data_IF_556297776811
#
_entry.id   IF_556297776811
#
_cell.length_a   1.000
_cell.length_b   1.000
_cell.length_c   1.000
_cell.angle_alpha   90.00
_cell.angle_beta   90.00
_cell.angle_gamma   90.00
#
_symmetry.space_group_name_H-M   'P 1'
#
loop_
_entity.id
_entity.type
_entity.pdbx_description
1 polymer ?
#
# COMPACT_ATOMS: atom_id res chain seq x y z
N UNK A 1 13.29 8.67 -19.33
CA UNK A 1 14.62 9.59 -18.44
C UNK A 1 13.98 11.02 -17.88
N UNK A 2 13.34 10.98 -16.98
CA UNK A 2 13.52 12.20 -16.18
C UNK A 2 15.25 12.86 -16.32
N UNK A 3 15.24 14.20 -16.55
CA UNK A 3 16.53 14.30 -16.37
C UNK A 3 16.94 14.97 -14.76
N UNK A 4 17.21 13.81 -14.17
CA UNK A 4 18.17 14.38 -12.96
C UNK A 4 19.31 15.58 -13.24
N UNK A 5 18.83 16.65 -12.97
CA UNK A 5 19.26 18.20 -12.21
C UNK A 5 17.93 19.24 -12.64
N UNK A 6 17.77 19.89 -11.44
CA UNK A 6 16.86 21.22 -11.19
C UNK A 6 15.54 20.29 -10.67
N UNK A 7 15.78 19.58 -9.47
CA UNK A 7 14.23 19.46 -9.01
C UNK A 7 14.23 20.91 -7.88
N UNK A 8 13.88 22.07 -8.76
CA UNK A 8 13.01 23.15 -7.87
C UNK A 8 12.35 22.43 -7.16
N UNK A 9 12.47 22.53 -5.78
CA UNK A 9 11.19 21.99 -5.23
C UNK A 9 9.98 22.44 -5.50
N UNK A 10 9.42 22.14 -6.46
CA UNK A 10 8.21 23.04 -6.61
C UNK A 10 6.79 22.20 -5.61
N UNK A 11 5.99 23.06 -5.39
CA UNK A 11 5.44 23.16 -4.38
C UNK A 11 4.28 22.23 -5.23
N UNK A 12 4.46 21.87 -6.61
CA UNK A 12 3.69 20.96 -6.97
C UNK A 12 3.84 20.52 -8.27
N UNK A 13 3.85 19.10 -9.17
CA UNK A 13 3.91 18.88 -10.16
C UNK A 13 2.59 17.81 -10.91
N UNK A 14 2.32 18.05 -11.80
CA UNK A 14 1.77 16.84 -12.48
C UNK A 14 2.35 15.18 -12.75
N UNK A 15 2.14 14.56 -12.50
CA UNK A 15 2.14 12.71 -12.59
C UNK A 15 1.46 12.56 -13.29
N UNK A 16 2.02 12.14 -14.79
CA UNK A 16 1.51 11.34 -15.95
C UNK A 16 0.60 9.98 -15.47
N UNK A 17 -0.40 9.79 -16.04
CA UNK A 17 -1.53 8.65 -15.41
C UNK A 17 -1.67 7.78 -16.95
N UNK A 18 -1.98 6.85 -16.69
CA UNK A 18 -2.34 6.08 -17.78
C UNK A 18 -3.41 6.62 -18.52
N UNK A 19 -4.25 7.41 -18.21
CA UNK A 19 -5.23 8.25 -18.86
C UNK A 19 -5.27 9.81 -18.07
N UNK A 20 -4.73 10.71 -18.56
CA UNK A 20 -4.43 11.94 -18.29
C UNK A 20 -3.54 12.21 -17.19
N UNK A 21 -3.65 12.92 -16.72
CA UNK A 21 -2.46 13.48 -15.59
C UNK A 21 -3.41 13.89 -14.04
N UNK A 22 -2.30 13.64 -13.19
CA UNK A 22 -3.01 13.33 -11.67
C UNK A 22 -1.94 14.82 -10.82
N UNK A 23 -2.64 15.69 -10.54
CA UNK A 23 -1.76 16.83 -10.24
C UNK A 23 -1.92 16.53 -8.30
N UNK A 24 0.05 16.41 -8.16
CA UNK A 24 0.53 16.33 -6.79
C UNK A 24 1.32 17.21 -6.32
N UNK A 25 0.47 18.26 -4.81
CA UNK A 25 0.30 19.00 -4.19
C UNK A 25 1.20 18.70 -2.79
N UNK A 26 1.95 19.43 -2.31
CA UNK A 26 2.59 19.69 -1.60
C UNK A 26 2.06 20.35 -0.42
N UNK A 27 0.89 20.47 0.58
CA UNK A 27 0.14 20.85 1.98
C UNK A 27 0.52 22.35 2.00
N UNK A 28 1.84 22.54 2.00
CA UNK A 28 2.22 24.29 2.04
C UNK A 28 1.70 25.11 1.50
N UNK A 29 1.70 24.51 -0.07
CA UNK A 29 1.27 25.38 -0.92
C UNK A 29 -0.10 24.95 -1.53
N UNK A 30 -0.54 24.12 -0.86
CA UNK A 30 -2.10 24.23 -1.47
C UNK A 30 -3.22 24.92 -2.62
N UNK A 31 -2.76 26.06 -1.76
CA UNK A 31 -3.65 27.44 -2.59
C UNK A 31 -3.16 27.68 -3.75
N UNK A 32 -2.07 27.37 -4.15
CA UNK A 32 -1.07 27.89 -5.51
C UNK A 32 -1.09 26.85 -6.22
N UNK A 33 -1.04 25.23 -5.95
CA UNK A 33 -1.21 24.37 -6.53
C UNK A 33 -2.70 23.96 -7.17
N UNK A 34 -3.99 24.47 -6.42
CA UNK A 34 -4.73 23.83 -6.54
C UNK A 34 -5.56 25.07 -7.61
N UNK A 35 -4.96 25.85 -7.84
CA UNK A 35 -4.94 26.99 -8.82
C UNK A 35 -4.72 26.82 -9.97
N UNK A 36 -3.79 25.65 -10.32
CA UNK A 36 -3.43 25.28 -11.58
C UNK A 36 -4.31 23.95 -12.28
N UNK A 37 -5.50 23.76 -11.62
CA UNK A 37 -6.55 22.34 -11.97
C UNK A 37 -7.31 23.50 -13.18
N UNK A 38 -8.14 23.07 -13.79
CA UNK A 38 -9.00 23.44 -14.98
C UNK A 38 -10.38 23.98 -13.91
N UNK A 39 -11.14 25.04 -14.28
CA UNK A 39 -11.82 25.53 -13.49
C UNK A 39 -13.32 23.99 -13.32
N UNK A 40 -13.11 22.88 -14.45
CA UNK A 40 -14.38 21.90 -14.15
C UNK A 40 -14.05 20.83 -13.33
N UNK A 41 -12.86 20.90 -13.13
CA UNK A 41 -12.03 20.14 -12.22
C UNK A 41 -11.93 20.65 -10.84
N UNK A 42 -11.64 21.69 -10.94
CA UNK A 42 -11.85 22.79 -9.40
C UNK A 42 -13.08 22.58 -8.64
N UNK A 43 -13.84 22.57 -9.53
CA UNK A 43 -15.13 22.83 -8.88
C UNK A 43 -15.27 21.31 -8.23
N UNK A 44 -15.46 20.10 -8.77
CA UNK A 44 -15.22 19.02 -7.79
C UNK A 44 -14.67 18.79 -6.20
N UNK A 45 -13.86 20.10 -6.07
CA UNK A 45 -13.21 20.04 -4.67
C UNK A 45 -13.80 21.21 -3.86
N UNK A 46 -13.30 21.02 -2.36
CA UNK A 46 -13.96 22.28 -1.88
C UNK A 46 -13.45 23.42 -2.27
N UNK A 47 -14.21 24.50 -2.29
CA UNK A 47 -13.64 25.92 -2.62
C UNK A 47 -12.83 26.44 -1.48
N UNK A 48 -12.88 25.91 -0.08
CA UNK A 48 -12.20 26.41 0.88
C UNK A 48 -10.78 25.22 0.51
N UNK A 49 -9.47 25.41 0.23
CA UNK A 49 -8.18 24.70 0.36
C UNK A 49 -8.16 23.52 1.54
N UNK A 50 -8.13 24.67 2.73
CA UNK A 50 -8.56 24.15 4.54
C UNK A 50 -9.25 23.00 4.87
N UNK A 51 -10.42 22.89 3.98
CA UNK A 51 -11.46 21.43 4.07
C UNK A 51 -10.75 20.76 3.82
N UNK A 52 -9.77 20.58 2.57
CA UNK A 52 -9.10 19.49 2.25
C UNK A 52 -7.91 18.83 3.30
N UNK A 53 -6.97 20.13 3.97
CA UNK A 53 -5.80 19.74 4.86
C UNK A 53 -7.12 19.15 6.09
N UNK A 54 -8.17 19.43 6.18
CA UNK A 54 -8.76 18.78 7.43
C UNK A 54 -9.04 17.80 6.95
N UNK A 55 -9.76 17.08 6.19
CA UNK A 55 -9.80 15.79 5.94
C UNK A 55 -8.64 15.22 5.55
N UNK A 56 -7.76 15.34 5.11
CA UNK A 56 -6.26 14.46 5.68
C UNK A 56 -6.22 14.69 7.16
N UNK A 57 -6.74 15.08 7.48
CA UNK A 57 -6.45 15.00 9.56
C UNK A 57 -4.90 15.19 9.41
N UNK A 58 -3.93 13.80 10.13
CA UNK A 58 -2.43 13.81 10.49
C UNK A 58 -2.44 12.95 9.60
N UNK A 59 -2.58 12.29 8.21
CA UNK A 59 -1.95 11.45 7.36
C UNK A 59 -1.10 12.38 6.76
N UNK A 60 0.12 11.37 5.97
CA UNK A 60 0.83 11.96 5.56
C UNK A 60 0.47 11.85 4.09
N UNK A 61 -0.36 11.29 3.34
CA UNK A 61 -1.24 11.77 2.47
C UNK A 61 -2.52 11.90 1.92
N UNK A 62 -2.96 11.83 1.05
CA UNK A 62 -4.59 12.04 0.58
C UNK A 62 -4.93 11.88 -0.73
N UNK A 63 -5.51 11.28 -1.18
CA UNK A 63 -5.69 10.83 -2.74
C UNK A 63 -7.51 11.35 -2.93
N UNK A 64 -7.83 12.41 -3.94
CA UNK A 64 -8.88 12.83 -4.62
C UNK A 64 -9.31 12.70 -6.06
N UNK A 65 -9.54 11.24 -6.26
CA UNK A 65 -9.93 11.42 -7.39
C UNK A 65 -11.12 12.62 -8.46
N UNK A 66 -10.54 12.60 -9.74
CA UNK A 66 -12.05 13.62 -10.16
C UNK A 66 -12.37 13.40 -11.30
N UNK A 67 -13.11 13.67 -11.81
CA UNK A 67 -14.30 12.94 -12.67
C UNK A 67 -14.02 14.49 -13.92
N UNK A 68 -13.07 14.08 -14.72
CA UNK A 68 -12.47 15.38 -15.61
C UNK A 68 -11.38 14.48 -17.05
N UNK A 69 -11.51 14.80 -18.16
CA UNK A 69 -11.33 14.39 -19.66
C UNK A 69 -9.91 13.82 -19.39
N UNK A 70 -9.22 14.95 -18.80
CA UNK A 70 -7.44 15.40 -19.01
C UNK A 70 -7.04 14.99 -17.62
N UNK A 71 -7.12 15.18 -16.44
CA UNK A 71 -6.99 15.20 -14.84
C UNK A 71 -8.06 13.78 -13.80
N UNK A 72 -6.84 13.23 -13.96
CA UNK A 72 -7.50 11.93 -12.79
C UNK A 72 -8.21 12.14 -11.48
N UNK A 73 -7.14 12.99 -11.00
CA UNK A 73 -7.09 13.46 -9.55
C UNK A 73 -5.63 14.03 -9.13
N UNK A 74 -6.27 14.62 -8.11
CA UNK A 74 -5.14 15.16 -7.08
C UNK A 74 -4.57 14.59 -5.88
N UNK A 75 -3.68 14.56 -5.55
CA UNK A 75 -2.57 14.10 -4.44
C UNK A 75 -1.86 14.92 -3.47
N UNK A 76 -2.69 14.68 -2.32
CA UNK A 76 -2.11 16.01 -1.20
C UNK A 76 -0.71 15.12 -0.66
N UNK A 77 0.33 16.01 -0.66
CA UNK A 77 1.39 15.38 0.46
C UNK A 77 2.18 16.21 1.26
N UNK A 78 2.12 15.63 2.42
CA UNK A 78 2.56 16.34 3.91
C UNK A 78 4.19 15.64 3.87
N UNK A 79 5.00 15.93 3.52
CA UNK A 79 6.47 15.29 3.43
C UNK A 79 6.90 14.76 5.02
N UNK A 80 6.83 16.07 6.32
CA UNK A 80 7.02 15.73 7.72
C UNK A 80 6.58 14.96 7.78
N UNK A 81 5.07 14.31 7.30
CA UNK A 81 4.44 13.42 8.17
C UNK A 81 4.32 12.24 7.62
N UNK A 82 4.96 11.97 6.33
CA UNK A 82 5.02 10.26 5.82
C UNK A 82 6.09 9.98 6.77
N UNK A 83 6.03 8.49 7.56
CA UNK A 83 6.86 7.98 7.90
C UNK A 83 8.26 7.28 7.28
N UNK A 84 9.46 7.40 7.97
CA UNK A 84 10.48 7.39 7.31
C UNK A 84 10.59 5.65 7.98
N UNK A 85 10.16 5.64 8.92
CA UNK A 85 10.11 4.11 9.70
C UNK A 85 8.99 3.72 10.28
N UNK A 86 8.90 2.71 10.17
CA UNK A 86 7.90 1.43 11.21
C UNK A 86 8.17 0.75 11.72
N UNK A 87 7.16 0.64 13.51
CA UNK A 87 8.13 -0.73 13.93
C UNK A 87 6.64 -1.06 14.62
N UNK A 88 7.36 -2.32 15.27
CA UNK A 88 5.71 -3.15 16.18
C UNK A 88 6.60 -3.57 17.83
N UNK A 89 6.53 -3.61 18.65
CA UNK A 89 6.59 -4.15 19.87
C UNK A 89 5.96 -5.62 20.13
N UNK A 90 6.80 -7.08 19.93
CA UNK A 90 6.19 -8.42 20.42
C UNK A 90 6.94 -9.39 21.06
N UNK A 91 7.04 -9.77 21.69
CA UNK A 91 7.70 -10.50 22.59
C UNK A 91 8.90 -9.79 23.50
N UNK A 92 8.42 -8.64 23.87
CA UNK A 92 8.90 -7.72 24.98
C UNK A 92 10.19 -6.59 23.82
N UNK A 93 10.12 -6.93 22.39
CA UNK A 93 11.38 -6.32 21.62
C UNK A 93 10.86 -5.37 20.69
N UNK A 94 11.02 -4.13 20.49
CA UNK A 94 10.51 -3.54 19.68
C UNK A 94 11.56 -3.39 18.08
N UNK A 95 11.11 -3.81 16.87
CA UNK A 95 11.36 -4.46 15.73
C UNK A 95 10.87 -2.56 15.20
N UNK A 96 11.95 -2.29 14.19
CA UNK A 96 11.69 -1.17 13.32
C UNK A 96 12.37 -1.39 11.90
N UNK A 97 11.93 -1.09 11.19
CA UNK A 97 12.12 -1.09 9.53
C UNK A 97 12.25 0.43 9.19
N UNK A 98 13.35 0.70 8.48
CA UNK A 98 13.57 2.01 8.10
C UNK A 98 12.88 1.78 6.54
N UNK A 99 12.55 2.67 5.90
CA UNK A 99 11.94 2.74 4.48
C UNK A 99 13.20 4.03 4.15
N UNK A 100 13.47 3.66 2.94
CA UNK A 100 14.80 3.72 2.08
C UNK A 100 13.68 5.67 1.06
N UNK A 101 13.17 5.26 0.55
CA UNK A 101 12.23 6.13 -0.08
C UNK A 101 10.51 5.98 -0.13
N UNK A 102 10.36 6.71 1.50
CA UNK A 102 8.91 6.82 1.82
C UNK A 102 8.28 7.63 1.00
N UNK A 103 8.72 8.67 0.61
CA UNK A 103 8.05 9.60 0.36
C UNK A 103 7.51 9.10 -1.17
N UNK A 104 8.47 8.21 -2.29
CA UNK A 104 8.09 8.14 -3.69
C UNK A 104 7.04 6.82 -3.34
N UNK A 105 7.68 6.25 -2.08
CA UNK A 105 6.37 4.78 -2.75
C UNK A 105 5.40 5.10 -1.67
N UNK A 106 5.01 6.32 -0.75
CA UNK A 106 3.77 6.90 -0.60
C UNK A 106 2.86 7.51 -1.68
N UNK A 107 3.69 7.66 -2.53
CA UNK A 107 3.24 9.09 -3.85
C UNK A 107 2.99 7.98 -4.70
N UNK A 108 3.53 6.81 -5.27
CA UNK A 108 3.59 5.79 -5.73
C UNK A 108 1.89 4.81 -5.15
N UNK A 109 1.52 4.87 -4.01
CA UNK A 109 0.51 3.85 -3.92
C UNK A 109 -0.76 5.41 -4.07
N UNK A 110 -0.55 6.16 -3.39
CA UNK A 110 -1.42 7.61 -3.77
C UNK A 110 -1.68 7.42 -5.61
N UNK A 111 -1.18 7.76 -6.36
CA UNK A 111 -0.93 7.53 -7.40
C UNK A 111 -1.62 6.09 -8.03
N UNK A 112 -1.41 4.81 -7.27
CA UNK A 112 -2.43 3.69 -7.77
C UNK A 112 -3.81 3.82 -7.27
N UNK A 113 -4.59 4.75 -6.13
CA UNK A 113 -5.40 4.84 -5.94
C UNK A 113 -6.60 5.55 -7.63
N UNK A 114 -5.74 6.31 -7.81
CA UNK A 114 -5.95 7.18 -8.95
C UNK A 114 -6.16 5.87 -10.16
N UNK A 115 -4.84 5.32 -10.36
CA UNK A 115 -5.16 4.56 -11.50
C UNK A 115 -5.97 3.65 -11.94
N UNK A 116 -6.52 3.03 -10.20
CA UNK A 116 -7.27 2.03 -10.21
C UNK A 116 -8.74 2.49 -10.48
N UNK A 117 -9.19 3.79 -10.36
CA UNK A 117 -10.21 4.87 -9.83
C UNK A 117 -10.56 4.93 -11.74
N UNK A 118 -9.11 4.64 -12.74
CA UNK A 118 -9.69 5.01 -13.83
C UNK A 118 -9.32 3.58 -14.99
N UNK A 119 -9.38 3.04 -14.32
CA UNK A 119 -8.63 1.03 -15.02
C UNK A 119 -9.75 1.42 -15.94
N UNK A 120 -9.67 0.69 -17.18
CA UNK A 120 -9.95 0.00 -18.40
C UNK A 120 -10.88 -1.66 -17.62
N UNK A 121 -9.88 -1.98 -17.02
CA UNK A 121 -9.82 -3.44 -16.84
C UNK A 121 -11.59 -3.82 -16.55
N UNK A 122 -11.84 -4.80 -17.34
CA UNK A 122 -13.47 -5.47 -16.76
C UNK A 122 -13.30 -6.10 -15.43
N UNK A 123 -12.14 -6.58 -14.79
CA UNK A 123 -12.31 -7.23 -13.48
C UNK A 123 -12.60 -6.21 -12.39
N UNK A 124 -11.99 -4.60 -12.68
CA UNK A 124 -12.33 -3.20 -11.95
C UNK A 124 -13.63 -2.63 -11.88
N UNK A 125 -14.02 -2.37 -13.33
CA UNK A 125 -15.18 -2.36 -14.24
C UNK A 125 -16.52 -2.95 -13.37
N UNK A 126 -16.26 -4.38 -12.84
CA UNK A 126 -18.11 -4.97 -12.85
C UNK A 126 -18.41 -4.87 -11.39
N UNK A 127 -17.64 -4.67 -10.12
CA UNK A 127 -18.25 -4.33 -8.85
C UNK A 127 -17.62 -3.38 -8.13
N UNK A 128 -17.92 -2.73 -7.26
CA UNK A 128 -17.56 -1.65 -6.33
C UNK A 128 -16.58 -2.38 -5.24
N UNK A 129 -15.24 -2.40 -5.56
CA UNK A 129 -14.15 -2.37 -4.86
C UNK A 129 -14.25 -2.43 -3.15
N UNK A 130 -13.95 -3.33 -2.25
CA UNK A 130 -14.22 -2.80 -1.11
C UNK A 130 -12.71 -2.10 -0.71
N UNK A 131 -12.72 -1.63 0.53
CA UNK A 131 -11.89 -0.80 0.87
C UNK A 131 -10.56 -1.52 0.81
N UNK A 132 -10.60 -3.14 1.10
CA UNK A 132 -9.60 -3.90 1.64
C UNK A 132 -9.22 -4.11 -0.25
N UNK A 133 -9.94 -4.33 -1.40
CA UNK A 133 -9.51 -4.19 -2.45
C UNK A 133 -8.90 -2.87 -3.23
N UNK A 134 -9.12 -1.57 -2.50
CA UNK A 134 -8.59 -0.53 -2.94
C UNK A 134 -7.01 -0.10 -2.38
N UNK A 135 -7.05 -0.89 -1.31
CA UNK A 135 -5.66 -0.59 -0.69
C UNK A 135 -4.53 -1.25 -1.12
N UNK A 136 -4.80 -2.66 -1.44
CA UNK A 136 -3.75 -3.54 -2.54
C UNK A 136 -3.61 -3.52 -3.87
N UNK A 137 -4.76 -3.19 -4.57
CA UNK A 137 -4.86 -2.52 -6.20
C UNK A 137 -3.80 -1.54 -6.49
N UNK A 138 -3.46 -0.71 -5.05
CA UNK A 138 -2.71 0.48 -5.00
C UNK A 138 -1.28 0.19 -4.61
N UNK A 139 -1.30 -0.85 -3.70
CA UNK A 139 0.07 -1.59 -3.76
C UNK A 139 0.66 -2.10 -4.86
N UNK A 140 -0.18 -2.99 -5.49
CA UNK A 140 -0.08 -3.68 -6.68
C UNK A 140 0.08 -2.78 -7.75
N UNK A 141 -0.03 -1.40 -8.03
CA UNK A 141 0.11 -0.38 -8.57
C UNK A 141 1.73 0.51 -8.19
N UNK A 142 2.05 0.27 -7.04
CA UNK A 142 3.35 0.63 -6.34
C UNK A 142 4.37 -0.03 -7.04
N UNK A 143 4.24 -1.29 -7.16
CA UNK A 143 5.03 -2.54 -7.42
C UNK A 143 5.60 -2.73 -8.26
N UNK A 144 4.49 -2.68 -9.15
CA UNK A 144 4.46 -2.30 -10.91
C UNK A 144 5.08 -1.18 -11.20
N UNK A 145 5.05 0.12 -10.99
CA UNK A 145 5.34 0.84 -11.37
C UNK A 145 6.79 0.93 -10.37
N UNK A 146 7.33 0.76 -9.36
CA UNK A 146 8.64 0.88 -9.07
C UNK A 146 9.36 -0.02 -10.04
N UNK A 147 8.73 -1.65 -10.30
CA UNK A 147 9.67 -2.29 -11.12
C UNK A 147 10.09 -1.71 -12.75
N UNK A 148 9.21 -1.49 -13.42
CA UNK A 148 8.86 -0.30 -14.57
C UNK A 148 9.91 0.70 -14.88
N UNK A 149 9.92 1.50 -13.68
CA UNK A 149 10.88 2.13 -13.27
C UNK A 149 12.43 2.08 -13.42
N UNK A 150 12.75 0.90 -12.93
CA UNK A 150 13.92 -0.03 -13.01
C UNK A 150 14.75 0.06 -11.44
N UNK A 151 13.28 0.35 -10.56
CA UNK A 151 13.98 0.90 -8.87
C UNK A 151 14.10 -1.20 -8.24
N UNK A 152 14.79 -0.76 -6.91
CA UNK A 152 15.19 -2.04 -6.70
C UNK A 152 13.80 -2.37 -5.97
N UNK A 153 14.01 -4.27 -6.47
CA UNK A 153 12.92 -5.11 -5.74
C UNK A 153 12.79 -5.31 -4.06
N UNK A 154 13.96 -4.69 -3.89
CA UNK A 154 14.02 -4.45 -1.67
C UNK A 154 13.35 -3.74 -1.68
N UNK A 155 12.34 -2.15 -2.73
CA UNK A 155 11.44 -1.46 -2.20
C UNK A 155 10.43 -2.17 -2.14
N UNK A 156 9.68 -3.28 -2.62
CA UNK A 156 8.32 -3.80 -2.64
C UNK A 156 8.62 -4.76 -1.49
N UNK A 157 9.99 -5.20 -1.18
CA UNK A 157 9.81 -5.71 0.05
C UNK A 157 9.91 -4.86 1.17
N UNK A 158 10.17 -3.77 1.09
CA UNK A 158 9.97 -2.64 1.83
C UNK A 158 8.06 -2.55 2.09
N UNK A 159 7.74 -2.28 1.23
CA UNK A 159 5.88 -1.85 1.31
C UNK A 159 5.57 -3.21 1.92
N UNK A 160 5.95 -4.67 1.42
CA UNK A 160 5.48 -5.83 1.95
C UNK A 160 5.60 -5.64 3.38
N UNK A 161 6.81 -5.88 3.98
CA UNK A 161 7.28 -6.03 5.79
C UNK A 161 6.36 -3.97 6.33
N UNK A 162 6.35 -3.09 5.88
CA UNK A 162 5.86 -2.02 6.13
C UNK A 162 4.01 -2.64 6.46
N UNK A 163 3.50 -2.73 5.41
CA UNK A 163 2.02 -3.37 5.81
C UNK A 163 2.00 -4.46 6.82
N UNK A 164 2.54 -5.46 7.21
CA UNK A 164 2.69 -6.58 8.39
C UNK A 164 3.06 -5.45 9.41
N UNK A 165 4.46 -4.68 9.33
CA UNK A 165 4.06 -3.68 10.85
C UNK A 165 3.12 -3.37 11.19
N UNK A 166 2.16 -2.34 10.23
CA UNK A 166 0.99 -1.66 10.29
C UNK A 166 -0.19 -2.35 11.20
N UNK A 167 -0.23 -3.80 10.64
CA UNK A 167 -1.30 -4.69 11.39
C UNK A 167 -0.66 -5.22 12.61
N UNK A 168 0.99 -5.45 12.89
CA UNK A 168 1.06 -6.21 13.99
C UNK A 168 1.00 -5.07 14.87
N UNK A 169 1.05 -3.37 14.72
CA UNK A 169 1.06 -2.37 15.96
C UNK A 169 -0.40 -2.37 15.94
N UNK A 170 -1.50 -2.23 15.10
CA UNK A 170 -2.87 -2.14 15.16
C UNK A 170 -3.66 -3.21 13.79
N UNK A 171 -4.11 -3.78 14.72
CA UNK A 171 -4.97 -4.87 14.02
C UNK A 171 -6.48 -4.39 13.44
N UNK A 172 -6.79 -2.81 13.64
CA UNK A 172 -7.58 -2.23 13.04
C UNK A 172 -6.91 -1.85 11.80
N UNK A 173 -6.47 -1.60 11.30
CA UNK A 173 -5.66 -1.49 9.99
C UNK A 173 -5.18 -3.06 9.14
N UNK A 174 -6.43 -3.52 9.75
CA UNK A 174 -6.75 -5.06 8.39
C UNK A 174 -7.05 -4.88 7.27
N UNK A 175 -7.66 -3.49 6.91
CA UNK A 175 -8.09 -2.97 5.53
C UNK A 175 -7.54 -2.87 4.78
N UNK A 176 -5.68 -2.47 5.26
CA UNK A 176 -5.03 -2.34 4.60
C UNK A 176 -3.76 -3.08 4.51
N UNK A 177 -3.95 -4.22 5.13
CA UNK A 177 -3.00 -5.22 5.52
C UNK A 177 -3.26 -6.12 3.83
N UNK A 178 -2.59 -5.24 2.47
CA UNK A 178 -1.98 -5.79 1.15
C UNK A 178 -1.23 -6.97 1.23
N UNK A 179 -0.71 -7.55 2.29
CA UNK A 179 0.71 -8.41 2.51
C UNK A 179 0.07 -9.91 1.65
N UNK A 180 -1.03 -10.54 2.04
CA UNK A 180 -1.86 -11.43 0.85
C UNK A 180 -1.55 -11.35 -0.49
N UNK A 181 -2.06 -10.40 -0.79
CA UNK A 181 -2.32 -10.54 -2.04
C UNK A 181 -0.73 -9.86 -2.63
N UNK A 182 0.09 -9.16 -1.84
CA UNK A 182 1.35 -8.38 -2.55
C UNK A 182 2.26 -10.36 -2.68
N UNK A 183 2.27 -11.53 -1.71
CA UNK A 183 2.72 -12.58 -1.38
C UNK A 183 2.30 -13.32 -3.15
N UNK A 184 1.04 -13.16 -3.36
CA UNK A 184 0.62 -13.91 -4.57
C UNK A 184 1.14 -13.10 -6.21
N UNK A 185 0.98 -11.60 -6.31
CA UNK A 185 2.45 -10.51 -6.64
C UNK A 185 3.55 -11.20 -7.22
N UNK A 186 4.07 -11.46 -6.14
CA UNK A 186 5.54 -11.81 -5.96
C UNK A 186 5.94 -12.96 -5.91
N UNK A 187 4.95 -14.10 -5.87
CA UNK A 187 5.22 -15.52 -5.93
C UNK A 187 4.97 -16.02 -7.87
N UNK A 188 4.35 -14.43 -8.07
CA UNK A 188 3.75 -15.41 -9.67
C UNK A 188 4.52 -14.57 -10.86
N UNK A 189 5.35 -13.29 -10.22
CA UNK A 189 6.25 -12.69 -11.09
C UNK A 189 7.32 -11.98 -10.47
N UNK A 190 8.25 -12.92 -11.26
CA UNK A 190 9.96 -12.02 -11.29
C UNK A 190 10.39 -10.23 -11.00
N UNK A 191 10.65 -9.82 -10.68
CA UNK A 191 10.54 -8.40 -10.59
C UNK A 191 11.05 -7.58 -11.98
N UNK A 192 11.38 -8.47 -12.79
CA UNK A 192 11.86 -8.12 -14.28
C UNK A 192 10.49 -8.12 -15.32
N UNK A 193 9.78 -9.39 -14.92
CA UNK A 193 8.85 -9.68 -15.51
C UNK A 193 7.11 -8.80 -15.22
N UNK A 194 7.55 -8.25 -13.93
CA UNK A 194 6.62 -7.43 -13.36
C UNK A 194 6.67 -6.01 -14.37
N UNK A 195 7.81 -5.61 -14.61
CA UNK A 195 8.34 -4.25 -14.77
C UNK A 195 7.67 -4.02 -16.54
N UNK A 196 7.52 -5.49 -16.90
CA UNK A 196 7.61 -5.64 -18.70
C UNK A 196 6.48 -5.55 -18.91
N UNK A 197 5.13 -5.41 -17.97
CA UNK A 197 3.91 -5.07 -18.36
C UNK A 197 4.21 -3.43 -18.80
N UNK A 198 3.35 -3.37 -20.42
CA UNK A 198 3.14 -2.00 -20.55
C UNK A 198 2.11 -1.16 -20.17
N UNK A 199 1.03 -1.44 -19.64
CA UNK A 199 0.36 -1.07 -18.68
C UNK A 199 -0.38 -1.79 -17.44
N UNK A 200 -0.68 -0.88 -16.41
CA UNK A 200 -1.38 -1.63 -15.15
C UNK A 200 -2.50 -2.34 -15.17
N UNK A 201 -3.32 -1.82 -16.52
CA UNK A 201 -4.54 -2.38 -16.63
C UNK A 201 -4.04 -3.89 -17.49
N UNK A 202 -3.33 -4.10 -17.56
CA UNK A 202 -2.79 -5.32 -18.31
C UNK A 202 -1.97 -6.43 -17.77
N UNK A 203 -1.45 -6.01 -16.03
CA UNK A 203 -1.23 -6.57 -15.32
C UNK A 203 -2.38 -7.07 -14.50
N UNK A 204 -3.37 -6.01 -14.44
CA UNK A 204 -5.02 -6.58 -14.00
C UNK A 204 -5.42 -7.59 -14.61
N UNK A 205 -5.46 -7.45 -15.73
CA UNK A 205 -5.88 -8.80 -16.31
C UNK A 205 -5.63 -9.81 -16.88
N UNK A 206 -4.07 -9.99 -16.37
CA UNK A 206 -3.63 -11.25 -16.81
C UNK A 206 -3.46 -11.74 -15.24
N UNK A 207 -3.47 -10.98 -13.88
CA UNK A 207 -3.26 -11.68 -12.40
C UNK A 207 -4.93 -11.79 -11.94
N UNK A 208 -5.37 -10.54 -12.02
CA UNK A 208 -6.90 -10.87 -11.44
C UNK A 208 -7.64 -11.92 -11.39
N UNK A 209 -7.83 -12.89 -12.34
CA UNK A 209 -8.31 -14.29 -12.84
C UNK A 209 -7.71 -14.95 -11.89
N UNK A 210 -6.93 -15.17 -11.51
CA UNK A 210 -5.77 -16.32 -10.95
C UNK A 210 -5.56 -16.37 -9.01
N UNK A 211 -5.99 -14.75 -8.74
CA UNK A 211 -6.13 -14.55 -7.61
C UNK A 211 -7.15 -15.19 -6.44
N UNK A 212 -6.65 -15.37 -5.70
CA UNK A 212 -7.44 -15.63 -4.01
C UNK A 212 -7.77 -14.71 -3.44
N UNK A 213 -9.02 -14.13 -3.38
CA UNK A 213 -9.00 -13.27 -3.50
C UNK A 213 -10.00 -13.48 -1.61
N UNK A 214 -9.95 -12.45 -0.61
CA UNK A 214 -10.22 -13.04 1.02
C UNK A 214 -11.46 -11.95 1.05
N UNK A 215 -12.85 -12.50 1.61
CA UNK A 215 -13.23 -11.71 1.61
C UNK A 215 -13.53 -10.96 3.55
N UNK A 216 -14.03 -9.97 4.14
CA UNK A 216 -14.30 -9.32 5.17
C UNK A 216 -14.05 -10.53 6.59
N UNK A 217 -15.07 -11.69 6.27
CA UNK A 217 -14.77 -12.79 7.34
C UNK A 217 -13.65 -13.80 6.93
N UNK A 218 -12.47 -13.87 6.13
CA UNK A 218 -11.28 -14.26 6.20
C UNK A 218 -10.58 -13.05 6.95
N UNK A 219 -10.43 -12.20 6.36
CA UNK A 219 -9.86 -10.76 7.04
C UNK A 219 -10.09 -10.60 8.26
N UNK A 220 -11.59 -10.70 9.42
CA UNK A 220 -11.62 -10.48 10.37
C UNK A 220 -10.81 -11.95 11.41
N UNK A 221 -10.77 -13.35 10.13
CA UNK A 221 -9.87 -14.56 11.31
C UNK A 221 -8.32 -14.14 11.63
N UNK A 222 -7.73 -13.25 10.40
CA UNK A 222 -6.36 -12.74 10.20
C UNK A 222 -6.31 -11.77 11.38
N UNK A 223 -7.28 -11.08 11.32
CA UNK A 223 -6.85 -9.69 12.70
C UNK A 223 -7.07 -10.62 13.66
N UNK A 224 -8.30 -11.12 14.19
CA UNK A 224 -8.17 -12.29 15.26
C UNK A 224 -6.58 -12.94 15.59
N UNK A 225 -6.37 -13.82 14.68
CA UNK A 225 -4.55 -14.43 14.81
C UNK A 225 -3.67 -13.43 14.85
N UNK A 226 -4.26 -12.53 14.46
CA UNK A 226 -2.86 -11.08 14.57
C UNK A 226 -2.79 -10.58 16.02
N UNK A 227 -4.04 -10.16 16.36
CA UNK A 227 -4.52 -9.39 17.67
C UNK A 227 -3.77 -10.35 18.36
N UNK A 228 -4.12 -11.43 18.68
CA UNK A 228 -3.41 -12.57 19.34
C UNK A 228 -2.26 -12.72 20.00
N UNK A 229 -1.26 -12.48 18.34
CA UNK A 229 -0.14 -12.19 18.56
C UNK A 229 0.63 -11.01 18.88
N UNK A 230 -0.01 -10.41 18.30
CA UNK A 230 0.78 -8.64 18.67
C UNK A 230 -0.18 -7.65 19.34
N UNK A 231 -0.92 -8.11 19.95
CA UNK A 231 -1.91 -7.18 20.65
C UNK A 231 -0.99 -6.75 22.14
N UNK A 232 -1.71 -5.90 22.37
CA UNK A 232 -0.82 -5.38 24.26
C UNK A 232 -1.28 -6.45 25.15
N UNK A 233 -2.20 -7.33 25.10
CA UNK A 233 -2.92 -8.45 25.85
C UNK A 233 -2.01 -9.67 25.89
N UNK A 234 -0.92 -10.02 24.21
CA UNK A 234 -0.18 -10.84 23.99
C UNK A 234 -0.26 -12.11 24.82
N UNK A 235 -1.68 -12.87 24.24
CA UNK A 235 -1.25 -14.01 25.08
C UNK A 235 -0.34 -15.40 24.28
N UNK A 236 -0.09 -16.21 24.91
CA UNK A 236 1.75 -16.59 24.50
C UNK A 236 1.78 -17.47 23.75
N UNK A 237 0.47 -17.91 23.51
CA UNK A 237 0.10 -18.79 21.96
C UNK A 237 -1.23 -18.99 21.63
N UNK A 238 -1.37 -18.87 20.49
CA UNK A 238 -2.65 -18.95 19.50
C UNK A 238 -3.57 -20.33 19.78
N UNK A 239 -5.03 -19.56 19.78
CA UNK A 239 -5.89 -20.80 20.22
C UNK A 239 -5.82 -21.32 19.39
N UNK A 240 -6.44 -22.89 19.67
CA UNK A 240 -6.96 -24.04 19.20
C UNK A 240 -7.30 -24.39 18.07
N UNK A 241 -8.74 -23.44 18.03
CA UNK A 241 -9.53 -23.54 16.96
C UNK A 241 -9.19 -22.40 16.04
N UNK A 242 -9.45 -22.19 14.46
CA UNK A 242 -9.13 -21.60 13.39
C UNK A 242 -7.72 -21.84 13.27
N UNK A 243 -7.09 -23.54 13.08
CA UNK A 243 -6.16 -23.78 13.32
C UNK A 243 -5.16 -24.09 11.62
N UNK A 244 -6.34 -24.08 10.72
CA UNK A 244 -6.34 -23.95 8.84
C UNK A 244 -5.97 -22.67 8.95
N UNK A 245 -6.20 -21.67 9.47
CA UNK A 245 -5.87 -20.44 8.95
C UNK A 245 -4.20 -19.72 9.50
N UNK A 246 -3.77 -20.79 10.24
CA UNK A 246 -2.35 -20.28 11.01
C UNK A 246 -1.19 -20.31 9.94
N UNK A 247 -1.30 -21.55 9.29
CA UNK A 247 -0.28 -21.79 8.18
C UNK A 247 -0.48 -20.61 6.93
N UNK A 248 -1.53 -20.23 6.59
CA UNK A 248 -1.78 -19.41 5.53
C UNK A 248 -1.37 -18.03 6.41
N UNK A 249 -1.82 -17.60 7.60
CA UNK A 249 -1.29 -16.24 7.74
C UNK A 249 0.03 -16.41 8.37
N UNK A 250 0.99 -17.47 8.58
CA UNK A 250 1.83 -17.89 8.93
C UNK A 250 3.33 -17.58 7.66
N UNK A 251 2.26 -18.15 6.81
CA UNK A 251 3.29 -17.54 5.29
C UNK A 251 3.25 -16.17 4.69
N UNK A 252 2.41 -15.58 4.85
CA UNK A 252 2.40 -14.22 4.78
C UNK A 252 3.32 -13.39 5.66
N UNK A 253 3.72 -13.61 7.22
CA UNK A 253 4.61 -12.94 8.02
C UNK A 253 5.62 -13.32 8.00
N UNK A 254 5.80 -14.47 7.82
CA UNK A 254 7.44 -15.44 7.69
C UNK A 254 8.35 -14.49 7.01
N UNK A 255 8.30 -14.04 6.10
CA UNK A 255 8.99 -13.03 5.45
C UNK A 255 9.08 -11.55 6.09
N UNK A 256 8.58 -10.97 6.86
CA UNK A 256 9.35 -10.11 7.48
C UNK A 256 9.19 -10.50 8.99
N UNK A 257 9.35 -11.40 9.69
CA UNK A 257 9.98 -12.01 10.74
C UNK A 257 11.30 -12.88 10.88
N UNK A 258 11.45 -12.98 9.24
CA UNK A 258 13.07 -13.06 9.08
C UNK A 258 13.83 -12.07 8.69
N UNK A 259 13.06 -10.79 8.27
CA UNK A 259 13.83 -9.85 7.74
C UNK A 259 14.31 -9.32 9.03
N UNK A 260 13.37 -9.03 10.29
CA UNK A 260 13.58 -8.17 11.81
C UNK A 260 14.05 -9.41 12.87
N UNK A 261 13.49 -10.48 12.96
CA UNK A 261 14.33 -11.55 13.92
C UNK A 261 15.80 -11.88 13.66
N UNK A 262 15.80 -12.28 12.23
CA UNK A 262 16.62 -13.54 11.96
C UNK A 262 16.09 -14.80 11.43
N UNK A 263 16.46 -15.58 10.40
CA UNK A 263 15.90 -16.48 10.16
C UNK A 263 15.62 -17.97 10.90
N UNK A 264 17.15 -17.83 11.67
CA UNK A 264 16.48 -18.97 12.85
C UNK A 264 15.48 -18.77 13.86
N UNK A 265 15.36 -17.41 14.34
CA UNK A 265 14.82 -17.07 15.45
C UNK A 265 13.45 -17.10 15.51
N UNK A 266 13.09 -16.15 14.09
CA UNK A 266 11.71 -16.39 12.87
C UNK A 266 11.32 -17.64 12.82
N UNK A 267 12.45 -19.04 12.43
CA UNK A 267 11.41 -20.07 12.22
C UNK A 267 11.07 -20.50 13.81
N UNK A 268 12.20 -20.90 14.78
CA UNK A 268 12.10 -20.80 15.83
C UNK A 268 10.60 -20.79 16.77
N UNK A 269 10.38 -19.21 16.57
CA UNK A 269 8.86 -18.39 16.91
C UNK A 269 7.70 -19.03 16.09
N UNK A 270 7.92 -18.80 15.17
CA UNK A 270 6.97 -19.52 14.19
C UNK A 270 6.07 -21.17 14.99
N UNK A 271 7.09 -22.05 14.37
CA UNK A 271 6.96 -23.42 15.09
C UNK A 271 6.80 -23.18 16.71
N UNK A 272 6.83 -22.59 17.56
CA UNK A 272 6.10 -22.37 18.93
C UNK A 272 4.88 -21.69 18.43
N UNK A 273 4.31 -20.68 17.90
CA UNK A 273 3.16 -20.59 17.31
C UNK A 273 2.44 -21.48 16.76
N UNK A 274 2.89 -22.60 16.39
CA UNK A 274 2.24 -23.85 15.64
C UNK A 274 2.08 -23.18 13.87
N UNK A 275 2.71 -22.61 13.11
CA UNK A 275 2.16 -21.91 11.99
C UNK A 275 2.75 -22.50 10.70
N UNK A 276 3.05 -23.68 11.02
CA UNK A 276 4.58 -24.50 9.99
C UNK A 276 3.41 -25.23 9.30
N UNK A 277 1.76 -24.85 9.17
CA UNK A 277 1.17 -26.10 8.01
C UNK A 277 1.01 -27.65 8.92
N UNK A 278 0.74 -28.43 8.55
CA UNK A 278 0.99 -30.05 9.04
C UNK A 278 1.96 -30.50 7.74
#
# INVERSE_FOLDING_TARGET
>A
MIPETLLIASAWFWAPMPQGQALVCQTSHVQECLGQLPSNARAQLPLNPQTLLSQMGRRGAMVRPLTDADITGLVLLHDERIPKAYSALWNGQVYALPIEQAYQMTLAHELGHLAVSRSSSVYLKADRLTPYQHEWLADFYLLWSLAREGQAETLAWQQYHRRNLEVFESVTAISHWSTPMLAQLLDRYSWQALGAFEHFDSLIDAIYPELVQYDQETLDEFASLLHWLFGAANQAKLPQYMFWRRAEMGAFIRPTLRQLMGEQAAENWMTQQAMQGE
#
